data_IF_894993251623
#
_entry.id   IF_894993251623
#
_cell.length_a   1.000
_cell.length_b   1.000
_cell.length_c   1.000
_cell.angle_alpha   90.00
_cell.angle_beta   90.00
_cell.angle_gamma   90.00
#
_symmetry.space_group_name_H-M   'P 1'
#
loop_
_entity.id
_entity.type
_entity.pdbx_description
1 polymer ?
#
# COMPACT_ATOMS: atom_id res chain seq x y z
N UNK A 1 5.28 0.18 9.41
CA UNK A 1 5.21 1.97 9.13
C UNK A 1 3.80 1.53 8.57
N UNK A 2 3.04 1.72 9.75
CA UNK A 2 1.29 2.01 9.22
C UNK A 2 1.00 3.59 9.93
N UNK A 3 1.26 4.33 8.78
CA UNK A 3 0.59 5.82 8.88
C UNK A 3 -0.21 5.94 8.10
N UNK A 4 -1.51 6.72 9.12
CA UNK A 4 -2.64 7.27 8.07
C UNK A 4 -2.25 8.28 7.00
N UNK A 5 -1.46 9.40 6.73
CA UNK A 5 -1.01 9.86 5.11
C UNK A 5 -0.73 8.86 4.40
N UNK A 6 0.02 7.55 4.53
CA UNK A 6 0.51 6.87 3.66
C UNK A 6 -0.57 6.03 3.24
N UNK A 7 -1.52 5.92 3.70
CA UNK A 7 -2.73 5.14 3.16
C UNK A 7 -3.74 6.28 2.07
N UNK A 8 -3.99 7.73 2.97
CA UNK A 8 -4.18 8.72 2.07
C UNK A 8 -3.91 8.93 0.76
N UNK A 9 -2.37 8.94 0.68
CA UNK A 9 -1.35 9.68 -0.11
C UNK A 9 -1.47 8.50 -1.48
N UNK A 10 -1.40 7.40 -0.87
CA UNK A 10 -1.17 6.46 -1.52
C UNK A 10 -2.76 6.35 -2.86
N UNK A 11 -3.72 6.46 -1.74
CA UNK A 11 -5.92 6.50 -2.20
C UNK A 11 -5.40 7.63 -3.38
N UNK A 12 -4.92 9.00 -2.91
CA UNK A 12 -5.01 9.67 -3.38
C UNK A 12 -4.62 10.00 -4.85
N UNK A 13 -3.32 9.15 -5.32
CA UNK A 13 -2.52 8.98 -6.91
C UNK A 13 -3.76 7.44 -7.33
N UNK A 14 -3.96 6.73 -6.69
CA UNK A 14 -4.86 5.82 -7.32
C UNK A 14 -6.18 6.42 -7.75
N UNK A 15 -6.83 7.48 -7.23
CA UNK A 15 -7.88 8.65 -7.25
C UNK A 15 -7.64 9.16 -9.16
N UNK A 16 -6.11 10.04 -8.51
CA UNK A 16 -5.88 10.76 -9.70
C UNK A 16 -5.72 10.18 -11.13
N UNK A 17 -4.98 8.88 -11.23
CA UNK A 17 -4.76 8.06 -12.04
C UNK A 17 -5.83 7.81 -13.04
N UNK A 18 -7.06 7.03 -11.93
CA UNK A 18 -8.52 7.00 -12.36
C UNK A 18 -9.25 8.15 -12.80
N UNK A 19 -9.01 9.42 -12.48
CA UNK A 19 -9.55 10.38 -12.83
C UNK A 19 -8.89 10.76 -15.36
N UNK A 20 -7.57 10.58 -15.28
CA UNK A 20 -7.16 10.47 -16.38
C UNK A 20 -7.58 9.30 -17.41
N UNK A 21 -7.86 8.33 -16.55
CA UNK A 21 -7.89 6.89 -17.30
C UNK A 21 -9.52 7.77 -17.84
N UNK A 22 -10.25 7.69 -17.11
CA UNK A 22 -12.08 8.16 -17.39
C UNK A 22 -12.00 8.86 -18.11
N UNK A 23 -11.38 9.86 -18.15
CA UNK A 23 -11.45 11.24 -18.83
C UNK A 23 -10.87 10.77 -20.54
N UNK A 24 -9.53 9.84 -20.46
CA UNK A 24 -8.93 9.72 -21.75
C UNK A 24 -9.47 8.30 -22.69
N UNK A 25 -10.51 7.42 -21.92
CA UNK A 25 -11.09 6.54 -22.35
C UNK A 25 -12.62 6.41 -22.55
N UNK A 26 -13.13 7.44 -21.85
CA UNK A 26 -14.58 8.12 -22.10
C UNK A 26 -15.67 6.73 -21.16
N UNK A 27 -14.51 5.93 -20.70
CA UNK A 27 -15.41 4.80 -19.71
C UNK A 27 -15.47 4.91 -18.43
N UNK A 28 -16.31 4.50 -17.85
CA UNK A 28 -15.90 4.53 -16.18
C UNK A 28 -14.88 3.13 -15.79
N UNK A 29 -13.86 3.58 -14.85
CA UNK A 29 -13.24 3.09 -14.09
C UNK A 29 -13.21 2.65 -13.24
N UNK A 30 -12.75 1.50 -12.94
CA UNK A 30 -13.19 0.68 -11.38
C UNK A 30 -11.66 0.68 -10.99
N UNK A 31 -11.69 1.12 -9.78
CA UNK A 31 -10.31 1.55 -8.69
C UNK A 31 -10.46 0.38 -7.75
N UNK A 32 -9.53 -0.60 -7.94
CA UNK A 32 -8.86 -2.00 -7.21
C UNK A 32 -7.15 -1.37 -6.32
N UNK A 33 -7.74 -1.36 -5.65
CA UNK A 33 -6.11 -1.06 -4.30
C UNK A 33 -5.36 -2.19 -3.75
N UNK A 34 -4.33 -2.05 -3.78
CA UNK A 34 -3.21 -3.56 -2.98
C UNK A 34 -3.01 -2.64 -1.65
N UNK A 35 -4.17 -2.77 -1.16
CA UNK A 35 -4.06 -2.08 0.02
C UNK A 35 -4.65 -3.49 1.49
N UNK A 36 -4.78 -2.85 2.65
CA UNK A 36 -5.11 -3.48 3.64
C UNK A 36 -5.39 -5.05 3.89
N UNK A 37 -4.14 -5.50 3.36
CA UNK A 37 -4.17 -6.95 3.51
C UNK A 37 -2.53 -7.57 2.58
N UNK A 38 -1.89 -6.72 2.14
CA UNK A 38 -0.77 -7.07 0.87
C UNK A 38 0.78 -7.25 1.85
N UNK A 39 0.63 -7.80 2.80
CA UNK A 39 1.28 -8.41 3.88
C UNK A 39 2.11 -9.68 3.45
N UNK A 40 1.57 -10.54 2.95
CA UNK A 40 2.83 -11.68 2.16
C UNK A 40 3.05 -11.45 1.44
N UNK A 41 4.21 -11.73 1.38
CA UNK A 41 5.28 -11.84 -0.23
C UNK A 41 5.99 -13.23 0.08
N UNK A 42 5.50 -13.58 -1.56
CA UNK A 42 6.43 -15.29 -2.18
C UNK A 42 7.79 -14.98 -2.40
N UNK A 43 8.40 -15.85 -2.12
CA UNK A 43 9.69 -15.95 -2.37
C UNK A 43 10.48 -17.13 -3.25
N UNK A 44 11.11 -16.75 -4.14
CA UNK A 44 11.65 -17.35 -4.80
C UNK A 44 12.80 -19.01 -3.96
N UNK A 45 13.53 -18.52 -3.10
CA UNK A 45 14.24 -19.22 -2.60
C UNK A 45 13.60 -19.30 -1.24
N UNK A 46 13.61 -20.73 -0.19
CA UNK A 46 13.28 -20.77 1.10
C UNK A 46 14.10 -20.26 2.16
N UNK A 47 15.46 -19.72 1.68
CA UNK A 47 16.37 -19.09 2.52
C UNK A 47 17.20 -18.03 2.00
N UNK A 48 17.40 -17.65 2.62
CA UNK A 48 18.76 -15.90 2.55
C UNK A 48 20.10 -16.11 3.30
N UNK A 49 21.34 -16.06 2.09
CA UNK A 49 22.53 -15.97 2.90
C UNK A 49 23.19 -14.76 2.95
N UNK A 50 23.74 -14.03 3.65
CA UNK A 50 24.65 -13.19 3.83
C UNK A 50 25.66 -13.51 4.47
N UNK A 51 26.88 -13.50 4.01
CA UNK A 51 28.27 -13.54 4.84
C UNK A 51 28.18 -14.43 5.61
N UNK A 52 27.87 -15.46 4.59
CA UNK A 52 27.73 -17.30 5.33
C UNK A 52 27.04 -17.11 6.11
N UNK A 53 26.08 -16.28 6.56
CA UNK A 53 25.23 -17.01 7.28
C UNK A 53 23.45 -16.77 6.59
N UNK A 54 23.14 -18.47 6.69
CA UNK A 54 22.11 -18.83 5.78
C UNK A 54 20.47 -18.40 7.37
N UNK A 55 19.85 -17.52 6.19
CA UNK A 55 18.52 -18.11 6.84
C UNK A 55 17.32 -18.05 6.27
N UNK A 56 15.96 -18.44 7.05
CA UNK A 56 14.97 -18.22 6.49
C UNK A 56 14.41 -16.86 5.81
N UNK A 57 14.17 -17.00 4.36
CA UNK A 57 13.92 -15.07 3.70
C UNK A 57 12.73 -14.79 4.58
N UNK A 58 12.53 -13.62 4.41
CA UNK A 58 11.71 -12.84 4.89
C UNK A 58 10.54 -13.01 3.86
N UNK A 59 9.37 -13.16 4.33
CA UNK A 59 7.78 -14.52 3.64
C UNK A 59 6.87 -12.36 4.22
N UNK A 60 6.99 -11.64 4.46
CA UNK A 60 6.50 -10.49 4.58
C UNK A 60 5.63 -10.68 6.70
N UNK A 61 5.61 -9.55 6.32
CA UNK A 61 5.52 -8.68 8.22
C UNK A 61 3.97 -9.73 8.74
N UNK A 62 3.22 -10.58 7.72
CA UNK A 62 2.29 -11.52 8.25
C UNK A 62 3.11 -12.81 9.05
N UNK A 63 4.36 -13.35 8.60
CA UNK A 63 4.83 -14.12 8.64
C UNK A 63 5.91 -14.11 9.98
N UNK A 64 6.45 -13.37 9.53
CA UNK A 64 8.24 -12.83 9.69
C UNK A 64 8.38 -11.86 9.86
N UNK A 65 9.98 -10.86 10.24
CA UNK A 65 10.39 -9.54 10.62
C UNK A 65 11.35 -9.23 9.13
N UNK A 66 11.42 -8.31 8.92
CA UNK A 66 12.46 -7.81 7.67
C UNK A 66 14.27 -8.19 8.47
N UNK A 67 14.08 -7.75 9.73
CA UNK A 67 16.10 -7.70 10.56
C UNK A 67 16.07 -9.37 10.01
N UNK A 68 17.40 -8.98 9.56
CA UNK A 68 18.28 -10.30 9.47
C UNK A 68 18.81 -10.97 10.22
N UNK A 69 18.17 -11.82 11.80
CA UNK A 69 18.50 -12.46 12.41
C UNK A 69 17.74 -13.40 12.74
N UNK A 70 18.05 -14.12 13.93
CA UNK A 70 17.70 -15.73 13.58
C UNK A 70 16.24 -15.72 14.41
N UNK A 71 15.97 -15.23 15.39
CA UNK A 71 14.28 -14.52 15.75
C UNK A 71 13.91 -14.14 15.43
N UNK A 72 14.10 -12.90 14.76
CA UNK A 72 13.14 -12.29 13.34
C UNK A 72 12.86 -12.96 12.22
N UNK A 73 13.22 -13.98 11.63
CA UNK A 73 13.16 -14.73 10.53
C UNK A 73 12.36 -16.12 10.90
N UNK A 74 12.16 -16.28 11.88
CA UNK A 74 11.32 -17.58 12.76
C UNK A 74 9.90 -17.25 12.95
N UNK A 75 8.90 -17.75 11.94
CA UNK A 75 7.30 -17.73 11.50
C UNK A 75 6.86 -17.43 12.90
N UNK A 76 5.99 -16.77 13.34
CA UNK A 76 5.12 -16.24 14.35
C UNK A 76 3.37 -16.30 13.84
N UNK A 77 3.00 -16.91 14.45
CA UNK A 77 1.72 -16.98 14.11
C UNK A 77 0.55 -15.69 14.49
N UNK A 78 1.14 -15.30 15.71
CA UNK A 78 0.47 -13.55 15.91
C UNK A 78 0.65 -12.87 15.53
N UNK A 79 1.74 -12.38 14.44
CA UNK A 79 1.89 -11.58 13.40
C UNK A 79 0.31 -11.75 12.42
N UNK A 80 -0.15 -12.91 12.37
CA UNK A 80 -1.76 -13.08 11.34
C UNK A 80 -2.84 -11.87 12.13
N UNK A 81 -3.11 -12.24 13.58
CA UNK A 81 -3.61 -11.03 14.25
C UNK A 81 -3.34 -9.66 14.31
N UNK A 82 -2.16 -9.26 14.21
CA UNK A 82 -1.42 -7.85 13.79
C UNK A 82 -1.94 -7.36 12.54
N UNK A 83 -1.91 -8.61 11.82
CA UNK A 83 -2.09 -8.26 9.96
C UNK A 83 -3.60 -7.98 9.96
N UNK A 84 -4.53 -8.72 10.56
CA UNK A 84 -5.49 -8.38 10.55
C UNK A 84 -6.10 -7.09 11.40
N UNK A 85 -5.57 -6.73 12.03
CA UNK A 85 -5.59 -5.00 13.18
C UNK A 85 -5.60 -4.56 12.11
N UNK A 86 -4.16 -4.33 11.16
CA UNK A 86 -4.06 -3.13 10.63
C UNK A 86 -4.81 -3.06 9.18
N UNK A 87 -4.84 -4.46 8.61
CA UNK A 87 -5.92 -4.42 7.25
C UNK A 87 -7.17 -3.96 7.93
N UNK A 88 -7.95 -4.21 9.37
CA UNK A 88 -9.31 -3.49 9.45
C UNK A 88 -9.03 -1.84 9.58
N UNK A 89 -8.38 -1.40 9.99
CA UNK A 89 -7.91 -0.04 10.58
C UNK A 89 -7.68 0.84 8.96
N UNK A 90 -7.14 -0.28 7.91
CA UNK A 90 -6.70 0.97 6.67
C UNK A 90 -8.00 0.69 6.08
N UNK A 91 -8.53 -0.34 5.41
CA UNK A 91 -9.76 -0.05 5.28
C UNK A 91 -10.94 0.68 5.60
N UNK A 92 -11.14 0.67 6.71
CA UNK A 92 -12.15 1.86 7.70
C UNK A 92 -11.24 3.43 7.33
N UNK A 93 -9.82 3.43 7.40
CA UNK A 93 -9.97 4.77 6.62
C UNK A 93 -9.82 5.04 5.59
N UNK A 94 -9.65 4.24 4.44
CA UNK A 94 -9.98 4.08 3.15
C UNK A 94 -11.45 4.15 2.80
N UNK A 95 -12.50 3.22 3.71
CA UNK A 95 -13.48 3.96 3.53
C UNK A 95 -14.12 4.98 3.90
N UNK A 96 -14.02 5.89 5.18
CA UNK A 96 -13.91 7.16 5.66
C UNK A 96 -13.54 8.04 4.12
N UNK A 97 -12.51 7.93 3.57
CA UNK A 97 -11.98 8.94 2.69
C UNK A 97 -12.81 8.27 1.04
N UNK A 98 -13.24 7.64 1.28
CA UNK A 98 -13.98 6.95 -0.29
C UNK A 98 -15.85 7.72 0.41
N UNK A 99 -16.22 7.73 1.26
CA UNK A 99 -17.21 8.29 1.60
C UNK A 99 -17.63 10.17 2.00
N UNK A 100 -16.45 10.30 2.58
CA UNK A 100 -15.93 11.84 3.70
C UNK A 100 -15.47 13.09 2.69
N UNK A 101 -16.02 12.52 0.84
CA UNK A 101 -16.18 14.27 0.53
C UNK A 101 -14.20 14.14 -0.17
N UNK A 102 -13.45 13.40 0.45
CA UNK A 102 -11.84 13.27 0.02
C UNK A 102 -12.46 13.05 -0.86
N UNK A 103 -12.74 12.10 -1.84
CA UNK A 103 -12.82 11.87 -3.56
C UNK A 103 -13.77 12.38 -4.07
N UNK A 104 -13.69 13.61 -3.70
CA UNK A 104 -14.73 14.56 -4.80
C UNK A 104 -13.84 15.29 -6.24
N UNK A 105 -14.29 15.15 -7.05
CA UNK A 105 -13.90 15.45 -8.35
C UNK A 105 -13.07 17.08 -8.31
N UNK A 106 -13.72 17.95 -7.88
CA UNK A 106 -13.43 19.35 -7.91
C UNK A 106 -11.88 19.03 -7.22
N UNK A 107 -11.84 18.46 -6.04
CA UNK A 107 -9.95 17.96 -5.60
C UNK A 107 -9.29 17.60 -5.55
N UNK A 108 -9.87 15.82 -6.85
CA UNK A 108 -9.16 15.50 -7.90
C UNK A 108 -8.66 16.44 -8.68
N UNK A 109 -9.45 17.28 -9.05
CA UNK A 109 -9.00 18.40 -10.51
C UNK A 109 -7.62 19.14 -9.64
N UNK A 110 -8.08 19.51 -8.86
CA UNK A 110 -6.82 20.75 -8.17
C UNK A 110 -5.97 20.11 -7.94
N UNK A 111 -5.74 18.75 -7.37
CA UNK A 111 -4.75 17.73 -6.79
C UNK A 111 -3.49 17.77 -8.62
N UNK A 112 -4.27 17.56 -9.64
CA UNK A 112 -4.28 16.94 -10.98
C UNK A 112 -3.41 18.40 -11.40
N UNK A 113 -3.37 19.83 -11.51
CA UNK A 113 -3.21 21.05 -11.61
C UNK A 113 -1.82 21.47 -10.50
N UNK A 114 -2.05 20.97 -9.65
CA UNK A 114 -0.53 21.25 -8.80
C UNK A 114 0.67 20.22 -9.00
N UNK A 115 0.21 19.04 -9.70
CA UNK A 115 1.12 17.91 -9.81
C UNK A 115 1.43 18.48 -11.29
N UNK A 116 1.36 18.88 -12.41
CA UNK A 116 1.48 19.67 -13.66
C UNK A 116 2.17 21.03 -13.59
N UNK A 117 1.59 21.35 -13.21
CA UNK A 117 2.31 22.87 -12.47
C UNK A 117 4.09 22.33 -11.74
N UNK A 118 3.73 22.02 -10.80
CA UNK A 118 5.25 21.12 -10.73
C UNK A 118 5.77 20.53 -11.20
N UNK A 119 5.52 19.82 -12.16
CA UNK A 119 6.74 19.12 -13.49
C UNK A 119 7.15 19.88 -14.54
N UNK A 120 6.46 20.91 -14.51
CA UNK A 120 6.70 21.85 -15.66
C UNK A 120 7.71 23.25 -15.24
N UNK A 121 8.06 23.43 -13.86
CA UNK A 121 8.97 24.03 -13.35
C UNK A 121 10.67 23.69 -13.44
N UNK A 122 10.36 22.56 -14.12
CA UNK A 122 12.05 22.08 -14.76
C UNK A 122 12.21 21.67 -15.90
#
# INVERSE_FOLDING_TARGET
EFHVDKVRDTFRVLLQMALVITFGSALPVVKVGRMAGQFAKPRSSPTETRKDVTLTSYRGDIINDEKFTKEARNPDAAKMVEAYHQSSQTLNILRAFSYGGYASIDRLHAWNLDFVHQSNEE
#
